data_IF_564464384449
#
_entry.id   IF_564464384449
#
_cell.length_a   1.000
_cell.length_b   1.000
_cell.length_c   1.000
_cell.angle_alpha   90.00
_cell.angle_beta   90.00
_cell.angle_gamma   90.00
#
_symmetry.space_group_name_H-M   'P 1'
#
loop_
_entity.id
_entity.type
_entity.pdbx_description
1 polymer ?
#
# COMPACT_ATOMS: atom_id res chain seq x y z
N UNK A 1 28.84 42.00 -8.46
CA UNK A 1 28.86 40.45 -8.08
C UNK A 1 27.68 39.88 -7.65
N UNK A 2 27.21 39.46 -8.99
CA UNK A 2 26.24 38.72 -8.95
C UNK A 2 26.21 37.23 -8.86
N UNK A 3 25.12 36.16 -7.62
CA UNK A 3 25.07 35.13 -7.89
C UNK A 3 24.06 34.60 -8.51
N UNK A 4 24.28 34.25 -9.09
CA UNK A 4 22.94 33.63 -10.34
C UNK A 4 22.81 32.23 -9.47
N UNK A 5 21.31 31.98 -8.33
CA UNK A 5 20.95 30.60 -8.18
C UNK A 5 20.10 29.74 -9.40
N UNK A 6 20.40 29.02 -9.51
CA UNK A 6 20.07 28.20 -11.22
C UNK A 6 18.91 26.94 -10.10
N UNK A 7 17.56 27.39 -10.24
CA UNK A 7 17.14 26.49 -9.62
C UNK A 7 16.78 25.31 -10.93
N UNK A 8 16.75 24.56 -10.41
CA UNK A 8 16.84 22.70 -11.88
C UNK A 8 15.53 22.11 -11.46
N UNK A 9 13.85 23.40 -12.56
CA UNK A 9 12.87 22.18 -12.17
C UNK A 9 13.31 20.94 -12.79
N UNK A 10 13.11 20.12 -12.31
CA UNK A 10 12.74 18.65 -13.02
C UNK A 10 11.47 18.51 -13.25
N UNK A 11 10.37 18.65 -14.17
CA UNK A 11 9.40 18.65 -14.62
C UNK A 11 9.67 16.97 -15.35
N UNK A 12 9.37 15.74 -14.48
CA UNK A 12 9.38 14.22 -14.74
C UNK A 12 8.35 14.30 -14.93
N UNK A 13 7.27 14.11 -16.13
CA UNK A 13 6.24 13.38 -16.64
C UNK A 13 6.51 12.39 -16.60
N UNK A 14 5.53 11.42 -15.04
CA UNK A 14 5.54 10.05 -15.26
C UNK A 14 3.69 9.64 -15.21
N UNK A 15 3.40 9.31 -16.36
CA UNK A 15 2.31 8.12 -16.96
C UNK A 15 2.82 7.05 -15.85
N UNK A 16 2.37 6.99 -14.68
CA UNK A 16 2.38 5.61 -13.95
C UNK A 16 1.48 5.34 -13.45
N UNK A 17 0.34 4.67 -13.67
CA UNK A 17 -0.70 3.67 -13.34
C UNK A 17 -1.13 3.76 -12.05
N UNK A 18 -2.78 4.40 -12.16
CA UNK A 18 -3.09 4.26 -10.56
C UNK A 18 -3.74 3.52 -10.89
N UNK A 19 -3.24 2.18 -10.12
CA UNK A 19 -3.97 0.91 -9.69
C UNK A 19 -2.53 0.49 -8.55
N UNK A 20 -3.45 0.38 -7.25
CA UNK A 20 -2.41 0.17 -6.32
C UNK A 20 -3.30 0.37 -5.08
N UNK A 21 -4.39 0.95 -4.49
CA UNK A 21 -4.79 1.05 -3.36
C UNK A 21 -6.42 0.55 -3.19
N UNK A 22 -6.83 -0.24 -4.21
CA UNK A 22 -8.01 -0.97 -3.98
C UNK A 22 -8.12 -2.26 -3.75
N UNK A 23 -7.00 -2.92 -3.03
CA UNK A 23 -6.80 -4.64 -3.64
C UNK A 23 -6.05 -5.63 -2.45
N UNK A 24 -6.68 -4.78 -1.22
CA UNK A 24 -6.90 -5.33 0.37
C UNK A 24 -7.89 -5.41 1.21
N UNK A 25 -8.90 -4.93 0.70
CA UNK A 25 -10.20 -5.07 1.26
C UNK A 25 -11.20 -6.27 0.96
N UNK A 26 -10.72 -7.58 0.32
CA UNK A 26 -11.93 -8.86 0.17
C UNK A 26 -11.13 -9.91 0.50
N UNK A 27 -10.61 -10.00 1.85
CA UNK A 27 -10.85 -11.59 2.20
C UNK A 27 -11.24 -11.72 4.09
N UNK A 28 -12.67 -11.27 3.93
CA UNK A 28 -13.31 -11.79 4.90
C UNK A 28 -13.93 -13.32 5.10
N UNK A 29 -13.12 -14.27 5.34
CA UNK A 29 -14.00 -15.92 5.43
C UNK A 29 -14.49 -15.39 6.82
N UNK A 30 -15.89 -15.21 6.68
CA UNK A 30 -16.91 -15.64 7.95
C UNK A 30 -16.61 -16.99 8.67
N UNK A 31 -15.38 -17.07 9.77
CA UNK A 31 -15.58 -18.56 10.50
C UNK A 31 -16.31 -17.85 12.02
N UNK A 32 -18.02 -18.83 11.46
CA UNK A 32 -18.71 -19.18 12.61
C UNK A 32 -17.90 -19.36 13.82
N UNK A 33 -18.42 -18.36 15.01
CA UNK A 33 -18.21 -19.29 16.38
C UNK A 33 -18.74 -19.62 16.50
N UNK A 34 -18.61 -21.50 16.58
CA UNK A 34 -19.47 -22.37 17.01
C UNK A 34 -19.10 -22.82 18.48
N UNK A 35 -19.71 -22.97 19.21
CA UNK A 35 -19.17 -23.40 20.60
C UNK A 35 -18.47 -24.89 21.04
N UNK A 36 -17.57 -24.49 22.05
CA UNK A 36 -16.90 -25.91 22.91
C UNK A 36 -18.34 -26.74 23.36
N UNK A 37 -18.28 -27.96 23.19
CA UNK A 37 -18.70 -29.42 23.98
C UNK A 37 -17.71 -30.10 23.81
N UNK A 38 -17.05 -30.52 25.53
CA UNK A 38 -16.38 -31.60 25.41
C UNK A 38 -17.76 -33.33 24.90
N UNK A 39 -17.29 -33.93 24.73
CA UNK A 39 -16.63 -35.12 25.04
C UNK A 39 -16.36 -36.58 23.94
N UNK A 40 -15.01 -37.15 24.61
CA UNK A 40 -14.93 -38.46 24.74
C UNK A 40 -14.11 -39.35 23.58
N UNK A 41 -13.40 -39.82 23.61
CA UNK A 41 -12.50 -40.80 22.76
C UNK A 41 -13.46 -41.89 22.31
N UNK A 42 -12.46 -42.69 20.91
CA UNK A 42 -12.76 -44.07 21.09
C UNK A 42 -11.99 -44.14 19.57
N UNK A 43 -10.52 -45.21 19.76
CA UNK A 43 -9.59 -45.28 18.22
C UNK A 43 -10.16 -46.33 17.30
N UNK A 44 -9.68 -45.99 16.05
CA UNK A 44 -9.27 -46.93 15.22
C UNK A 44 -9.01 -46.60 13.75
N UNK A 45 -8.04 -47.02 13.35
CA UNK A 45 -7.75 -47.26 11.61
C UNK A 45 -7.67 -48.22 11.03
N UNK A 46 -7.00 -48.34 9.70
CA UNK A 46 -7.24 -48.00 8.50
C UNK A 46 -7.57 -49.77 7.66
N UNK A 47 -8.44 -48.69 5.83
CA UNK A 47 -7.97 -49.12 4.70
C UNK A 47 -9.26 -48.35 3.70
N UNK A 48 -8.73 -47.57 2.88
CA UNK A 48 -8.49 -48.36 1.83
C UNK A 48 -9.09 -48.37 0.81
N UNK A 49 -9.04 -47.70 -0.11
CA UNK A 49 -9.43 -48.29 -1.74
C UNK A 49 -9.32 -46.98 -2.73
N UNK A 50 -9.33 -47.52 -4.02
CA UNK A 50 -8.60 -46.83 -5.31
C UNK A 50 -9.97 -45.51 -5.97
N UNK A 51 -8.99 -44.74 -6.74
CA UNK A 51 -9.24 -44.06 -7.98
C UNK A 51 -10.29 -44.22 -8.85
N UNK A 52 -10.08 -43.38 -10.17
CA UNK A 52 -10.90 -43.41 -11.44
C UNK A 52 -12.50 -42.78 -11.24
N UNK A 53 -13.01 -41.75 -11.95
CA UNK A 53 -13.14 -41.13 -12.81
C UNK A 53 -13.04 -39.78 -12.87
N UNK A 54 -12.99 -38.60 -14.04
CA UNK A 54 -12.47 -37.52 -14.78
C UNK A 54 -14.34 -37.30 -14.51
N UNK A 55 -14.48 -35.79 -14.62
CA UNK A 55 -15.69 -35.14 -14.93
C UNK A 55 -15.11 -33.65 -14.83
N UNK A 56 -15.31 -33.26 -16.70
CA UNK A 56 -14.76 -31.55 -16.68
C UNK A 56 -16.01 -30.79 -15.87
N UNK A 57 -15.81 -29.93 -15.27
CA UNK A 57 -16.25 -28.31 -14.54
C UNK A 57 -16.06 -27.50 -15.20
N UNK A 58 -17.26 -26.50 -16.64
CA UNK A 58 -16.92 -25.74 -17.08
C UNK A 58 -16.39 -24.31 -16.15
N UNK A 59 -15.45 -23.83 -17.05
CA UNK A 59 -14.78 -22.62 -17.03
C UNK A 59 -15.89 -21.41 -16.02
N UNK A 60 -15.45 -20.94 -14.79
CA UNK A 60 -15.89 -20.36 -14.27
C UNK A 60 -15.46 -19.35 -14.88
N UNK A 61 -16.54 -18.42 -15.96
CA UNK A 61 -16.45 -17.45 -16.46
C UNK A 61 -15.83 -16.50 -15.00
N UNK A 62 -14.51 -15.77 -15.30
CA UNK A 62 -14.29 -14.57 -15.08
C UNK A 62 -15.10 -13.19 -14.91
N UNK A 63 -15.74 -13.29 -13.81
CA UNK A 63 -16.57 -12.44 -13.63
C UNK A 63 -15.87 -10.91 -13.14
N UNK A 64 -15.14 -10.59 -14.21
CA UNK A 64 -14.97 -9.19 -14.48
C UNK A 64 -16.03 -7.87 -13.65
N UNK A 65 -15.54 -7.96 -12.18
CA UNK A 65 -16.35 -6.85 -11.67
C UNK A 65 -16.39 -5.05 -12.68
N UNK A 66 -16.74 -5.15 -13.59
CA UNK A 66 -16.89 -4.48 -14.56
C UNK A 66 -18.44 -3.95 -14.74
N UNK A 67 -19.49 -4.34 -13.89
CA UNK A 67 -20.84 -4.49 -14.26
C UNK A 67 -21.83 -3.84 -13.00
N UNK A 68 -21.85 -2.78 -12.56
CA UNK A 68 -22.84 -2.18 -11.57
C UNK A 68 -22.60 -0.59 -12.01
N UNK A 69 -22.40 0.39 -12.72
CA UNK A 69 -22.96 1.67 -12.90
C UNK A 69 -23.24 1.85 -13.92
N UNK A 70 -23.75 0.98 -14.88
CA UNK A 70 -24.86 1.70 -16.04
C UNK A 70 -25.94 2.05 -15.64
N UNK A 71 -26.12 1.94 -14.92
CA UNK A 71 -27.82 1.89 -14.13
C UNK A 71 -27.56 3.49 -13.07
N UNK A 72 -26.15 4.27 -13.26
CA UNK A 72 -26.98 5.35 -12.41
C UNK A 72 -28.24 6.40 -13.15
N UNK A 73 -28.73 6.74 -11.88
CA UNK A 73 -30.32 7.48 -11.96
C UNK A 73 -29.70 9.03 -12.99
N UNK A 74 -30.04 9.31 -14.17
CA UNK A 74 -29.94 10.44 -14.97
C UNK A 74 -29.68 11.40 -14.09
N UNK A 75 -30.36 11.66 -13.00
CA UNK A 75 -30.68 12.78 -11.90
C UNK A 75 -29.31 13.33 -11.67
N UNK A 76 -28.58 11.72 -11.31
CA UNK A 76 -27.31 12.82 -10.11
C UNK A 76 -26.61 12.82 -11.83
N UNK A 77 -25.97 11.85 -12.40
CA UNK A 77 -25.12 12.44 -13.65
C UNK A 77 -26.02 14.31 -13.81
N UNK A 78 -27.17 14.22 -13.93
CA UNK A 78 -27.72 15.72 -14.14
C UNK A 78 -26.66 16.45 -13.33
N UNK A 79 -26.99 16.23 -11.85
CA UNK A 79 -26.29 17.44 -11.10
C UNK A 79 -24.95 17.51 -11.11
N UNK A 80 -24.20 16.79 -11.38
CA UNK A 80 -22.30 16.56 -11.35
C UNK A 80 -22.46 17.13 -13.15
N UNK A 81 -22.85 17.39 -14.35
CA UNK A 81 -22.58 17.43 -15.46
C UNK A 81 -23.25 18.86 -15.51
N UNK A 82 -24.03 19.27 -14.92
CA UNK A 82 -24.63 20.73 -14.69
C UNK A 82 -23.68 22.42 -14.53
N UNK A 83 -23.61 22.71 -15.21
CA UNK A 83 -22.42 23.87 -14.65
C UNK A 83 -22.71 25.21 -14.49
N UNK A 84 -24.12 25.16 -14.47
CA UNK A 84 -24.91 26.30 -13.60
C UNK A 84 -25.03 26.12 -12.07
N UNK A 85 -24.52 25.20 -11.74
CA UNK A 85 -24.44 24.48 -10.38
C UNK A 85 -23.28 24.93 -9.53
N UNK A 86 -23.16 25.92 -8.37
CA UNK A 86 -22.01 25.94 -7.61
C UNK A 86 -21.75 24.45 -6.75
N UNK A 87 -20.68 24.75 -6.15
CA UNK A 87 -20.35 23.08 -5.58
C UNK A 87 -21.10 22.75 -3.94
N UNK A 88 -21.26 24.61 -3.41
CA UNK A 88 -22.69 24.33 -2.36
C UNK A 88 -23.92 23.26 -3.04
N UNK A 89 -24.22 24.15 -3.97
CA UNK A 89 -25.73 23.45 -4.78
C UNK A 89 -25.80 22.14 -4.75
N UNK A 90 -24.37 21.71 -5.88
CA UNK A 90 -24.39 20.33 -6.07
C UNK A 90 -24.61 19.29 -4.38
N UNK A 91 -23.32 19.64 -3.78
CA UNK A 91 -23.97 18.94 -2.49
C UNK A 91 -25.23 19.13 -1.53
N UNK A 92 -25.78 19.87 -1.96
CA UNK A 92 -27.49 20.19 -1.31
C UNK A 92 -27.96 19.09 -2.15
N UNK A 93 -27.85 19.13 -3.35
CA UNK A 93 -28.54 18.60 -4.67
C UNK A 93 -28.85 16.65 -4.02
N UNK A 94 -27.16 16.60 -4.02
CA UNK A 94 -26.22 15.55 -3.92
C UNK A 94 -27.10 14.73 -2.72
N UNK A 95 -26.83 15.53 -1.58
CA UNK A 95 -27.75 15.37 -0.09
C UNK A 95 -29.26 14.85 -0.10
N UNK A 96 -30.07 15.62 -0.68
CA UNK A 96 -31.09 15.04 -1.09
C UNK A 96 -31.17 14.03 -1.39
N UNK A 97 -30.70 13.90 -2.82
CA UNK A 97 -30.33 12.18 -3.16
C UNK A 97 -30.07 11.45 -2.36
N UNK A 98 -29.39 11.65 -1.24
CA UNK A 98 -28.88 10.48 -0.82
C UNK A 98 -29.58 10.38 0.43
N UNK A 99 -30.60 11.07 1.00
CA UNK A 99 -31.68 11.36 2.00
C UNK A 99 -33.02 10.46 1.03
N UNK A 100 -33.34 10.51 0.01
CA UNK A 100 -34.05 9.63 -0.44
C UNK A 100 -33.81 8.47 -0.75
N UNK A 101 -32.56 8.05 -1.03
CA UNK A 101 -31.81 6.71 -1.52
C UNK A 101 -31.14 5.97 -0.36
N UNK A 102 -31.68 6.54 0.77
CA UNK A 102 -30.90 6.28 2.33
C UNK A 102 -31.06 4.59 2.33
N UNK A 103 -32.10 3.92 2.00
CA UNK A 103 -32.49 2.55 2.29
C UNK A 103 -31.86 1.39 0.99
N UNK A 104 -30.98 1.99 -0.08
CA UNK A 104 -30.59 1.15 -0.95
C UNK A 104 -29.01 1.75 -1.16
N UNK A 105 -28.40 0.73 0.34
CA UNK A 105 -27.01 0.93 0.57
C UNK A 105 -25.74 1.26 -1.21
N UNK A 106 -25.89 0.70 -2.24
CA UNK A 106 -25.38 1.05 -3.22
C UNK A 106 -25.50 2.53 -3.28
N UNK A 107 -26.56 3.12 -3.94
CA UNK A 107 -26.41 3.99 -4.41
C UNK A 107 -26.89 5.51 -3.58
N UNK A 108 -27.10 5.09 -1.99
CA UNK A 108 -25.87 5.92 -1.10
C UNK A 108 -25.07 6.15 -0.79
N UNK A 109 -23.77 4.78 -0.82
CA UNK A 109 -22.52 4.52 -0.76
C UNK A 109 -22.13 5.33 -2.17
N UNK A 110 -22.77 5.42 -3.25
CA UNK A 110 -22.17 5.95 -4.54
C UNK A 110 -22.49 7.85 -4.46
N UNK A 111 -23.25 8.10 -3.96
CA UNK A 111 -23.70 9.54 -3.34
C UNK A 111 -22.99 10.11 -2.84
N UNK A 112 -22.42 9.10 -1.28
CA UNK A 112 -21.44 9.80 -0.77
C UNK A 112 -20.37 9.48 -1.14
N UNK A 113 -19.63 8.81 -2.13
CA UNK A 113 -18.63 9.09 -2.06
C UNK A 113 -18.26 10.09 -3.32
N UNK A 114 -19.47 9.82 -4.07
CA UNK A 114 -19.11 11.35 -5.25
C UNK A 114 -19.47 12.54 -4.26
N UNK A 115 -19.62 12.67 -3.21
CA UNK A 115 -19.79 14.08 -3.07
C UNK A 115 -18.29 14.41 -2.09
N UNK A 116 -16.92 13.78 -1.91
CA UNK A 116 -16.05 13.65 -1.26
C UNK A 116 -15.14 14.38 -2.57
N UNK A 117 -15.78 14.87 -3.67
CA UNK A 117 -14.41 15.11 -5.15
C UNK A 117 -15.27 16.34 -5.16
N UNK A 118 -16.20 16.94 -4.23
CA UNK A 118 -16.65 18.58 -4.35
C UNK A 118 -16.36 19.68 -3.09
N UNK A 119 -15.66 20.21 -3.03
CA UNK A 119 -15.31 21.22 -2.53
C UNK A 119 -15.98 22.35 -1.89
N UNK A 120 -17.14 21.92 -0.84
CA UNK A 120 -18.10 23.34 -0.31
C UNK A 120 -17.36 24.41 0.33
N UNK A 121 -17.83 25.58 -0.40
CA UNK A 121 -17.08 26.91 0.38
C UNK A 121 -17.96 26.95 1.82
N UNK A 122 -19.05 26.39 2.26
CA UNK A 122 -19.07 25.98 3.59
C UNK A 122 -18.77 25.00 4.55
N UNK A 123 -17.68 24.66 4.46
CA UNK A 123 -17.42 23.46 5.46
C UNK A 123 -17.45 22.99 6.92
N UNK A 124 -17.86 23.87 7.25
CA UNK A 124 -18.71 23.88 9.18
C UNK A 124 -20.06 23.32 8.68
N UNK A 125 -20.67 23.67 8.15
CA UNK A 125 -22.37 23.36 7.58
C UNK A 125 -22.46 21.77 7.20
N UNK A 126 -21.35 20.95 6.12
CA UNK A 126 -21.77 20.31 6.21
C UNK A 126 -20.79 19.23 7.09
N UNK A 127 -19.84 19.75 7.60
CA UNK A 127 -19.14 18.65 8.88
C UNK A 127 -20.34 18.66 9.76
N UNK A 128 -21.53 19.47 10.03
CA UNK A 128 -22.76 19.45 11.01
C UNK A 128 -23.55 18.42 10.33
N UNK A 129 -23.90 18.68 8.97
CA UNK A 129 -24.60 17.37 8.80
C UNK A 129 -24.32 16.13 8.24
N UNK A 130 -22.87 16.11 7.95
CA UNK A 130 -22.58 14.56 8.04
C UNK A 130 -22.54 14.17 9.21
N UNK A 131 -22.11 14.79 10.47
CA UNK A 131 -21.94 14.21 11.67
C UNK A 131 -23.54 13.76 11.96
N UNK A 132 -24.53 14.84 11.64
CA UNK A 132 -26.38 14.20 12.01
C UNK A 132 -26.25 13.04 11.11
N UNK A 133 -26.13 13.09 10.05
CA UNK A 133 -25.95 11.80 9.71
C UNK A 133 -25.80 10.54 9.92
N UNK A 134 -24.04 10.51 10.28
CA UNK A 134 -23.66 9.24 11.10
C UNK A 134 -24.31 8.89 12.81
N UNK A 135 -25.26 10.14 13.27
CA UNK A 135 -25.79 9.89 14.70
C UNK A 135 -26.87 9.06 14.28
N UNK A 136 -28.18 9.96 13.37
CA UNK A 136 -29.32 9.47 13.24
C UNK A 136 -30.04 8.87 12.57
N UNK A 137 -29.00 8.36 11.37
CA UNK A 137 -29.21 7.34 10.38
C UNK A 137 -29.06 6.16 10.44
N UNK A 138 -29.78 5.47 9.97
CA UNK A 138 -30.24 3.75 10.38
C UNK A 138 -29.32 3.23 8.73
N UNK A 139 -28.09 3.52 9.02
CA UNK A 139 -27.66 3.38 7.37
C UNK A 139 -26.39 1.57 7.57
N UNK A 140 -26.28 0.85 6.77
CA UNK A 140 -25.55 0.23 6.37
C UNK A 140 -23.98 0.68 6.76
N UNK A 141 -23.27 -0.31 7.14
CA UNK A 141 -22.01 -0.50 7.32
C UNK A 141 -20.93 0.66 5.79
N UNK A 142 -21.57 -0.13 5.48
CA UNK A 142 -20.44 0.60 3.88
C UNK A 142 -20.89 2.25 3.66
N UNK A 143 -22.10 2.54 3.90
CA UNK A 143 -22.54 3.57 4.05
C UNK A 143 -21.86 4.73 5.21
N UNK A 144 -21.86 3.70 6.40
CA UNK A 144 -21.43 4.58 7.39
C UNK A 144 -19.57 5.23 7.18
N UNK A 145 -19.22 4.01 6.64
CA UNK A 145 -17.84 4.17 6.50
C UNK A 145 -17.76 5.30 5.92
N UNK A 146 -18.49 4.82 4.36
CA UNK A 146 -18.29 6.39 3.29
C UNK A 146 -18.60 7.91 3.76
N UNK A 147 -19.63 8.01 5.24
CA UNK A 147 -20.04 9.32 5.52
C UNK A 147 -18.80 9.86 6.18
N UNK A 148 -17.85 8.67 7.27
CA UNK A 148 -16.77 9.21 7.43
C UNK A 148 -15.78 9.53 6.75
N UNK A 149 -15.43 8.50 5.26
CA UNK A 149 -14.63 9.12 4.40
C UNK A 149 -15.05 10.76 4.14
N UNK A 150 -16.35 10.90 4.06
CA UNK A 150 -16.63 12.29 3.78
C UNK A 150 -16.18 13.22 4.56
N UNK A 151 -16.49 12.62 5.75
CA UNK A 151 -15.95 14.12 7.12
C UNK A 151 -14.54 14.06 6.70
N UNK A 152 -13.27 12.85 6.71
CA UNK A 152 -12.11 12.94 6.55
C UNK A 152 -11.77 13.85 5.29
N UNK A 153 -12.50 14.09 4.17
CA UNK A 153 -12.17 14.65 2.80
C UNK A 153 -12.38 16.26 3.29
N UNK A 154 -12.87 16.65 4.23
CA UNK A 154 -13.18 18.19 4.41
C UNK A 154 -12.19 18.58 5.10
N UNK A 155 -11.25 17.85 5.67
CA UNK A 155 -9.88 18.29 6.56
C UNK A 155 -8.67 19.27 5.21
N UNK A 156 -8.93 19.26 4.51
CA UNK A 156 -8.00 19.97 3.16
C UNK A 156 -7.50 21.01 4.19
N UNK A 157 -5.87 20.45 4.14
CA UNK A 157 -4.77 21.46 4.27
C UNK A 157 -4.85 22.80 2.98
N UNK A 158 -5.03 24.05 3.62
CA UNK A 158 -4.83 25.61 2.74
C UNK A 158 -3.46 25.22 1.84
N UNK A 159 -3.51 24.71 0.63
CA UNK A 159 -2.73 24.78 -0.28
C UNK A 159 -2.16 26.47 -0.96
N UNK A 160 -2.47 27.05 -0.03
CA UNK A 160 -1.46 28.50 0.11
C UNK A 160 0.43 28.29 0.61
N UNK A 161 -0.09 27.03 1.38
CA UNK A 161 1.24 27.27 3.00
C UNK A 161 2.44 26.41 2.22
N UNK A 162 3.47 27.18 1.77
CA UNK A 162 4.93 26.74 1.67
C UNK A 162 5.31 25.88 2.64
N UNK A 163 5.70 24.34 1.74
CA UNK A 163 6.41 22.95 2.77
C UNK A 163 7.17 23.03 3.57
N UNK A 164 7.61 24.34 4.06
CA UNK A 164 8.33 24.48 5.60
C UNK A 164 7.88 24.36 6.90
N UNK A 165 6.05 24.60 6.82
CA UNK A 165 5.39 24.99 8.04
C UNK A 165 3.88 23.95 8.05
N UNK A 166 4.55 22.76 6.86
CA UNK A 166 3.25 21.95 6.49
C UNK A 166 2.68 21.13 7.69
N UNK A 167 3.63 21.05 9.17
CA UNK A 167 3.41 20.66 10.16
C UNK A 167 2.81 20.57 10.89
N UNK A 168 2.55 22.55 11.13
CA UNK A 168 1.81 23.26 12.09
C UNK A 168 0.79 24.19 11.38
N UNK A 169 -0.09 23.98 10.43
CA UNK A 169 -1.25 24.28 10.44
C UNK A 169 -2.69 23.52 11.02
N UNK A 170 -3.25 23.98 11.78
CA UNK A 170 -4.66 23.43 12.01
C UNK A 170 -5.46 23.16 11.11
N UNK A 171 -5.50 21.88 10.37
CA UNK A 171 -6.33 21.16 9.08
C UNK A 171 -7.77 21.51 9.98
N UNK A 172 -8.91 21.55 9.38
CA UNK A 172 -9.86 22.36 9.85
C UNK A 172 -9.97 21.11 11.33
N UNK A 173 -10.43 22.03 12.31
CA UNK A 173 -10.39 21.28 13.62
C UNK A 173 -11.34 20.68 14.39
N UNK A 174 -12.46 21.61 13.35
CA UNK A 174 -14.26 20.67 13.66
C UNK A 174 -13.97 19.13 12.87
N UNK A 175 -13.45 18.86 11.66
CA UNK A 175 -13.11 17.78 11.67
C UNK A 175 -12.16 16.75 12.42
N UNK A 176 -11.42 17.02 12.86
CA UNK A 176 -11.18 16.41 13.78
C UNK A 176 -11.74 16.29 15.18
N UNK A 177 -12.44 16.97 15.78
CA UNK A 177 -13.00 16.58 16.82
C UNK A 177 -14.35 15.97 16.15
N UNK A 178 -14.63 16.12 14.91
CA UNK A 178 -16.23 15.50 14.44
C UNK A 178 -15.54 13.65 14.43
N UNK A 179 -14.18 13.47 14.01
CA UNK A 179 -13.21 12.26 14.02
C UNK A 179 -13.40 11.58 15.24
N UNK A 180 -12.54 12.10 15.80
CA UNK A 180 -12.16 11.98 17.28
C UNK A 180 -13.60 11.60 17.79
N UNK A 181 -15.06 12.43 17.67
CA UNK A 181 -16.20 11.25 18.19
C UNK A 181 -16.46 10.48 18.12
N UNK A 182 -16.26 10.18 16.50
CA UNK A 182 -17.03 9.40 15.45
C UNK A 182 -16.08 7.55 16.32
N UNK A 183 -14.99 8.26 16.32
CA UNK A 183 -13.79 6.75 17.13
C UNK A 183 -14.23 6.45 18.25
N UNK A 184 -15.10 6.98 18.87
CA UNK A 184 -15.68 6.74 20.43
C UNK A 184 -17.14 6.65 20.10
N UNK A 185 -17.92 5.73 19.00
CA UNK A 185 -19.02 5.54 18.43
C UNK A 185 -19.36 4.15 19.06
N UNK A 186 -20.14 3.68 19.53
CA UNK A 186 -21.14 2.24 19.70
C UNK A 186 -20.75 1.30 18.54
N UNK A 187 -21.33 2.41 16.91
CA UNK A 187 -21.14 1.55 15.85
C UNK A 187 -20.01 1.26 15.91
N UNK A 188 -19.57 -0.15 15.72
CA UNK A 188 -18.29 -0.59 14.82
C UNK A 188 -17.68 0.01 13.86
N UNK A 189 -18.69 -0.01 12.54
CA UNK A 189 -18.15 0.13 11.41
C UNK A 189 -17.75 2.01 10.95
N UNK A 190 -18.48 2.60 11.74
CA UNK A 190 -18.05 4.20 12.15
C UNK A 190 -17.00 4.55 12.98
N UNK A 191 -16.80 3.65 14.36
CA UNK A 191 -15.62 3.68 15.20
C UNK A 191 -14.21 3.47 14.34
N UNK A 192 -14.58 2.41 13.46
CA UNK A 192 -13.18 1.79 12.93
C UNK A 192 -12.84 2.62 11.83
N UNK A 193 -13.43 2.66 11.50
CA UNK A 193 -13.51 3.63 9.91
C UNK A 193 -12.70 5.40 10.32
N UNK A 194 -13.49 5.71 11.18
CA UNK A 194 -12.70 7.44 11.95
C UNK A 194 -11.73 6.94 12.93
N UNK A 195 -11.38 5.88 13.80
CA UNK A 195 -10.10 5.72 13.87
C UNK A 195 -8.69 5.76 12.49
N UNK A 196 -9.18 5.13 11.70
CA UNK A 196 -8.22 5.16 10.53
C UNK A 196 -8.00 6.39 9.90
N UNK A 197 -8.89 7.21 10.19
CA UNK A 197 -9.01 8.80 9.41
C UNK A 197 -8.30 9.51 10.19
N UNK A 198 -8.63 9.50 11.48
CA UNK A 198 -7.86 10.36 12.41
C UNK A 198 -6.40 9.98 12.60
N UNK A 199 -6.43 8.81 12.59
CA UNK A 199 -4.56 8.38 12.49
C UNK A 199 -3.56 8.85 11.58
N UNK A 200 -4.30 9.53 10.76
CA UNK A 200 -3.43 9.61 9.27
C UNK A 200 -3.59 11.37 9.40
N UNK A 201 -4.95 12.06 10.20
CA UNK A 201 -5.30 13.36 9.72
C UNK A 201 -4.39 14.03 10.85
N UNK A 202 -5.07 13.24 12.25
CA UNK A 202 -4.31 14.01 13.43
C UNK A 202 -3.03 14.04 13.56
N UNK A 203 -2.83 14.49 15.04
CA UNK A 203 -1.27 14.87 15.30
C UNK A 203 -0.80 13.67 15.65
N UNK A 204 0.74 13.47 15.87
CA UNK A 204 0.98 11.76 15.75
C UNK A 204 0.81 11.28 17.21
N UNK A 205 0.99 11.99 18.45
CA UNK A 205 1.01 11.80 19.51
C UNK A 205 -0.43 11.02 19.98
N UNK A 206 -1.56 11.82 19.52
CA UNK A 206 -3.09 11.92 19.81
C UNK A 206 -3.36 10.73 18.79
N UNK A 207 -3.19 10.50 17.48
CA UNK A 207 -3.02 8.97 16.98
C UNK A 207 -2.53 8.03 17.15
N UNK A 208 -1.70 7.74 17.96
CA UNK A 208 -0.89 7.08 18.60
C UNK A 208 -1.41 6.66 19.98
N UNK A 209 -2.47 7.33 20.85
CA UNK A 209 -2.89 6.82 22.06
C UNK A 209 -4.53 6.29 21.34
N UNK A 210 -5.14 7.06 20.35
CA UNK A 210 -5.99 6.86 19.80
C UNK A 210 -6.14 5.20 19.10
N UNK A 211 -4.82 5.16 18.57
CA UNK A 211 -4.84 4.07 17.97
C UNK A 211 -4.45 2.43 19.41
N UNK A 212 -3.74 2.52 19.89
CA UNK A 212 -3.49 2.11 21.44
C UNK A 212 -4.99 1.47 22.28
N UNK A 213 -5.65 2.59 21.89
CA UNK A 213 -7.03 2.33 22.88
C UNK A 213 -7.97 1.67 21.55
N UNK A 214 -7.96 2.23 20.47
CA UNK A 214 -8.56 1.76 19.99
C UNK A 214 -8.32 -0.16 19.26
N UNK A 215 -6.74 -0.63 19.61
CA UNK A 215 -6.67 -1.99 19.38
C UNK A 215 -6.92 -2.58 20.71
N UNK A 216 -6.91 -2.25 21.99
CA UNK A 216 -7.27 -2.64 23.01
C UNK A 216 -8.74 -2.91 23.64
N UNK A 217 -9.70 -2.17 23.03
CA UNK A 217 -10.73 -2.45 22.70
C UNK A 217 -11.71 -3.43 21.35
N UNK A 218 -10.43 -3.66 20.81
CA UNK A 218 -11.22 -4.51 19.42
C UNK A 218 -11.55 -4.04 17.79
N UNK A 219 -11.28 -2.47 18.47
CA UNK A 219 -12.17 -1.31 17.29
C UNK A 219 -11.03 -1.96 16.11
N UNK A 220 -9.84 -2.27 15.99
CA UNK A 220 -9.20 -2.38 14.88
C UNK A 220 -8.22 -3.37 15.42
N UNK A 221 -7.69 -4.14 14.47
CA UNK A 221 -7.09 -5.18 13.98
C UNK A 221 -5.49 -5.39 14.24
N UNK A 222 -4.80 -6.24 14.80
CA UNK A 222 -3.03 -6.15 14.94
C UNK A 222 -2.85 -5.69 13.19
N UNK A 223 -3.26 -6.03 12.32
CA UNK A 223 -2.70 -5.65 11.04
C UNK A 223 -2.59 -4.16 10.80
N UNK A 224 -3.59 -3.87 11.46
CA UNK A 224 -4.49 -2.06 10.81
C UNK A 224 -3.33 -1.92 11.91
N UNK A 225 -3.45 -1.94 12.88
CA UNK A 225 -2.67 -1.42 14.30
C UNK A 225 -1.19 -1.15 13.73
N UNK A 226 -0.68 -1.96 13.48
CA UNK A 226 0.73 -2.22 12.94
C UNK A 226 1.38 -1.20 11.64
N UNK A 227 0.17 -1.77 11.01
CA UNK A 227 0.44 -0.19 9.49
C UNK A 227 -0.03 1.09 10.41
N UNK A 228 -0.83 1.34 10.87
CA UNK A 228 -0.97 2.52 10.75
C UNK A 228 0.04 3.26 11.97
N UNK A 229 0.46 2.35 12.77
CA UNK A 229 1.68 2.77 13.43
C UNK A 229 3.36 3.13 12.76
N UNK A 230 3.43 2.43 11.69
CA UNK A 230 4.23 2.05 11.12
C UNK A 230 4.56 3.49 10.17
N UNK A 231 3.59 4.25 9.58
CA UNK A 231 3.30 5.60 9.27
C UNK A 231 3.83 6.59 10.08
N UNK A 232 3.13 6.39 11.18
CA UNK A 232 3.70 7.19 12.54
C UNK A 232 4.85 7.27 12.75
N UNK A 233 6.22 6.19 12.81
CA UNK A 233 7.56 5.99 12.60
C UNK A 233 8.15 7.28 12.11
N UNK A 234 8.17 7.80 11.16
CA UNK A 234 9.08 8.83 10.45
C UNK A 234 8.45 10.26 11.09
N UNK A 235 7.32 10.21 11.85
CA UNK A 235 7.32 11.99 11.99
C UNK A 235 6.95 11.84 13.54
N UNK A 236 7.66 10.73 14.29
CA UNK A 236 8.21 10.75 15.91
C UNK A 236 9.63 11.23 15.80
N UNK A 237 9.96 12.67 16.57
CA UNK A 237 10.81 13.09 16.77
C UNK A 237 11.68 12.81 17.75
N UNK A 238 10.88 11.92 18.81
CA UNK A 238 11.86 11.32 20.11
C UNK A 238 12.26 9.55 19.51
N UNK A 239 13.79 9.27 19.27
CA UNK A 239 14.08 8.04 19.05
C UNK A 239 13.84 6.95 19.87
N UNK A 240 13.52 7.64 21.12
CA UNK A 240 13.38 6.29 21.93
C UNK A 240 11.63 5.83 21.67
N UNK A 241 10.94 6.71 21.86
CA UNK A 241 9.30 6.58 20.84
C UNK A 241 9.41 5.96 19.75
N UNK A 242 10.37 6.01 18.84
CA UNK A 242 10.44 5.55 17.55
C UNK A 242 10.61 3.92 17.86
N UNK A 243 11.83 3.51 19.19
CA UNK A 243 12.39 1.82 19.18
C UNK A 243 11.23 1.46 19.82
N UNK A 244 10.18 1.85 20.74
CA UNK A 244 9.59 1.55 21.54
C UNK A 244 8.51 0.99 20.81
N UNK A 245 7.93 2.28 19.68
CA UNK A 245 6.59 1.41 19.10
C UNK A 245 7.06 0.24 18.00
N UNK A 246 8.48 0.19 17.62
CA UNK A 246 9.22 -0.72 16.68
C UNK A 246 9.14 -2.26 17.31
N UNK A 247 9.29 -1.90 18.93
CA UNK A 247 9.07 -2.89 19.70
C UNK A 247 7.72 -3.71 20.28
N UNK A 248 6.62 -2.42 19.74
CA UNK A 248 5.09 -3.16 20.21
C UNK A 248 4.76 -3.70 18.59
N UNK A 249 5.26 -3.49 17.67
CA UNK A 249 4.98 -3.67 16.40
C UNK A 249 5.71 -5.58 16.32
N UNK A 250 6.84 -5.48 16.59
CA UNK A 250 7.86 -6.87 16.98
C UNK A 250 6.44 -8.01 17.43
N UNK A 251 6.53 -7.53 18.67
CA UNK A 251 5.62 -8.05 19.65
C UNK A 251 4.15 -8.14 19.32
N UNK A 252 3.65 -7.43 18.17
CA UNK A 252 2.33 -7.66 18.14
C UNK A 252 1.61 -8.79 17.68
N UNK A 253 2.02 -10.04 17.46
CA UNK A 253 1.97 -10.97 17.02
C UNK A 253 1.43 -11.35 15.50
N UNK A 254 1.72 -10.73 14.89
CA UNK A 254 1.87 -10.21 13.32
C UNK A 254 3.30 -10.85 12.56
N UNK A 255 2.57 -11.83 11.65
CA UNK A 255 3.99 -13.26 11.20
C UNK A 255 5.01 -11.72 10.54
N UNK A 256 6.05 -12.22 10.71
CA UNK A 256 7.48 -11.66 10.00
C UNK A 256 7.41 -11.36 8.92
N UNK A 257 6.88 -11.77 7.90
CA UNK A 257 6.73 -11.63 6.55
C UNK A 257 5.76 -9.93 6.22
N UNK A 258 4.62 -10.08 6.91
CA UNK A 258 3.86 -9.12 7.27
C UNK A 258 4.06 -7.88 7.49
N UNK A 259 5.06 -8.00 8.58
CA UNK A 259 5.71 -7.00 9.57
C UNK A 259 7.04 -6.34 8.40
N UNK A 260 7.76 -7.18 7.93
CA UNK A 260 8.55 -6.97 7.22
C UNK A 260 8.40 -5.91 5.88
N UNK A 261 7.16 -6.65 5.66
CA UNK A 261 6.16 -5.68 3.94
C UNK A 261 5.89 -4.69 4.52
N UNK A 262 4.78 -3.75 5.76
CA UNK A 262 4.77 -3.06 6.05
C UNK A 262 5.96 -2.14 6.63
N UNK A 263 6.58 -2.29 6.93
CA UNK A 263 8.51 -1.79 7.10
C UNK A 263 9.34 -1.85 5.81
N UNK A 264 9.12 -2.25 4.97
CA UNK A 264 9.96 -1.45 3.59
C UNK A 264 9.39 -0.97 3.09
N UNK A 265 7.70 -0.57 2.79
CA UNK A 265 6.69 0.52 2.49
C UNK A 265 7.23 1.41 3.36
N UNK A 266 7.23 1.45 4.61
CA UNK A 266 7.68 2.50 5.64
C UNK A 266 8.68 3.06 5.22
N UNK A 267 9.91 2.37 4.98
CA UNK A 267 11.27 3.37 4.33
C UNK A 267 10.65 4.15 3.37
N UNK A 268 10.28 3.84 2.33
CA UNK A 268 10.02 4.40 0.92
C UNK A 268 9.34 5.33 1.22
N UNK A 269 8.77 5.82 2.05
CA UNK A 269 7.82 7.14 2.50
C UNK A 269 9.15 8.10 2.21
N UNK A 270 7.87 9.17 1.76
CA UNK A 270 8.82 10.17 1.40
C UNK A 270 9.77 11.20 3.02
N UNK A 271 11.17 11.26 3.08
CA UNK A 271 11.66 11.29 3.86
C UNK A 271 12.01 10.46 5.83
N UNK A 272 11.53 9.51 4.73
CA UNK A 272 11.10 8.43 5.96
C UNK A 272 12.54 7.73 6.60
N UNK A 273 13.89 7.99 5.65
CA UNK A 273 15.07 7.74 6.04
C UNK A 273 16.03 8.86 6.23
N UNK A 274 15.53 10.03 6.64
CA UNK A 274 16.19 10.85 6.91
C UNK A 274 15.55 11.11 7.67
N UNK A 275 14.21 11.07 8.47
CA UNK A 275 13.87 11.34 10.03
C UNK A 275 13.63 9.79 10.94
N UNK A 276 13.89 8.69 10.47
CA UNK A 276 14.07 7.92 11.46
C UNK A 276 15.40 7.71 12.03
N UNK A 277 15.85 7.63 13.24
CA UNK A 277 16.97 7.10 13.92
C UNK A 277 17.68 6.38 13.31
N UNK A 278 19.35 6.63 13.51
CA UNK A 278 19.66 5.50 13.16
C UNK A 278 19.69 4.16 14.08
N UNK A 279 19.35 3.84 15.18
CA UNK A 279 19.09 2.90 15.90
C UNK A 279 17.48 2.01 15.08
N UNK A 280 16.74 3.00 15.14
CA UNK A 280 15.30 2.28 14.45
C UNK A 280 15.84 1.76 12.99
N UNK A 281 16.41 2.18 12.21
CA UNK A 281 17.10 2.13 10.63
C UNK A 281 17.71 0.59 11.11
N UNK A 282 18.58 0.29 12.60
CA UNK A 282 19.23 -1.30 12.22
C UNK A 282 18.09 -2.18 12.78
N UNK A 283 16.87 -1.49 13.79
CA UNK A 283 16.25 -2.48 13.82
C UNK A 283 15.04 -2.88 12.48
N UNK A 284 14.84 -2.19 12.04
CA UNK A 284 14.29 -1.97 10.69
C UNK A 284 15.18 -3.27 9.62
N UNK A 285 16.17 -3.01 9.47
CA UNK A 285 16.91 -3.59 8.58
C UNK A 285 17.12 -5.11 9.25
N UNK A 286 17.02 -5.20 10.58
CA UNK A 286 17.27 -6.69 10.90
C UNK A 286 16.02 -7.73 10.87
N UNK A 287 14.72 -6.76 10.91
CA UNK A 287 13.37 -7.56 10.67
C UNK A 287 13.53 -7.46 9.15
N UNK A 288 13.89 -7.21 8.25
CA UNK A 288 14.03 -7.24 6.64
C UNK A 288 15.00 -8.48 6.52
N UNK A 289 15.86 -8.15 6.99
CA UNK A 289 17.14 -9.13 6.99
C UNK A 289 16.39 -10.83 7.06
N UNK A 290 16.31 -10.69 8.50
CA UNK A 290 15.61 -11.90 8.94
C UNK A 290 14.03 -13.17 8.29
N UNK A 291 13.34 -11.70 7.59
CA UNK A 291 12.24 -12.22 6.82
C UNK A 291 11.82 -11.42 5.39
N UNK A 292 12.99 -12.17 4.24
CA UNK A 292 12.95 -11.92 2.89
C UNK A 292 11.59 -12.77 2.51
N UNK A 293 10.90 -11.95 1.49
CA UNK A 293 10.08 -12.56 0.83
C UNK A 293 10.43 -13.39 -0.08
N UNK A 294 9.33 -14.74 -0.17
CA UNK A 294 10.24 -15.86 -0.65
C UNK A 294 8.85 -16.31 -1.97
N UNK A 295 9.84 -16.67 -2.69
CA UNK A 295 8.79 -16.79 -4.38
C UNK A 295 8.63 -18.12 -3.65
N UNK A 296 7.58 -18.25 -4.80
CA UNK A 296 6.84 -20.28 -4.85
C UNK A 296 7.68 -21.12 -5.23
N UNK A 297 7.77 -21.92 -4.79
CA UNK A 297 8.79 -23.15 -4.88
C UNK A 297 8.44 -23.84 -6.57
N UNK A 298 7.76 -23.91 -7.29
CA UNK A 298 7.21 -23.74 -8.22
C UNK A 298 8.08 -22.33 -8.88
N UNK A 299 9.17 -22.48 -9.79
CA UNK A 299 9.83 -21.85 -11.21
C UNK A 299 8.92 -21.49 -12.37
N UNK A 300 7.40 -22.20 -12.14
CA UNK A 300 6.10 -21.78 -13.14
C UNK A 300 5.74 -20.70 -13.51
N UNK A 301 5.67 -20.28 -12.04
CA UNK A 301 4.58 -18.88 -12.22
C UNK A 301 5.19 -17.47 -11.68
N UNK A 302 5.62 -16.71 -12.61
CA UNK A 302 6.21 -15.26 -12.27
C UNK A 302 5.02 -14.56 -11.70
N UNK A 303 5.07 -14.62 -10.57
CA UNK A 303 3.79 -14.19 -9.65
C UNK A 303 4.28 -12.37 -9.52
N UNK A 304 3.61 -11.59 -10.29
CA UNK A 304 4.07 -10.23 -10.55
C UNK A 304 3.86 -9.59 -9.36
N UNK A 305 2.52 -10.24 -8.27
CA UNK A 305 2.66 -9.33 -7.03
C UNK A 305 3.95 -10.23 -6.49
N UNK A 306 4.61 -11.24 -6.51
CA UNK A 306 5.61 -11.73 -5.55
C UNK A 306 7.10 -10.97 -6.22
N UNK A 307 7.41 -10.70 -7.49
CA UNK A 307 8.32 -9.48 -7.94
C UNK A 307 8.26 -8.03 -7.38
N UNK A 308 6.97 -7.33 -7.15
CA UNK A 308 6.58 -6.12 -6.79
C UNK A 308 6.97 -6.27 -5.35
N UNK A 309 6.74 -7.33 -4.53
CA UNK A 309 7.06 -7.59 -2.92
C UNK A 309 8.16 -7.86 -2.87
N UNK A 310 9.26 -8.43 -3.38
CA UNK A 310 10.45 -8.57 -3.56
C UNK A 310 11.33 -7.24 -3.60
N UNK A 311 10.91 -7.12 -5.21
CA UNK A 311 11.68 -5.60 -5.78
C UNK A 311 10.97 -4.21 -4.41
N UNK A 312 9.79 -4.48 -4.00
CA UNK A 312 10.06 -3.31 -2.32
C UNK A 312 10.89 -3.69 -1.09
N UNK A 313 10.77 -4.87 -0.97
CA UNK A 313 12.05 -5.33 0.15
C UNK A 313 13.37 -4.94 -0.03
N UNK A 314 13.59 -5.22 -1.39
CA UNK A 314 15.23 -5.92 -1.82
C UNK A 314 15.82 -3.58 -2.01
N UNK A 315 14.79 -3.17 -2.39
CA UNK A 315 14.86 -1.28 -2.60
C UNK A 315 14.69 -1.17 -0.92
N UNK A 316 14.13 -1.29 -0.01
CA UNK A 316 13.87 -1.03 1.18
C UNK A 316 15.25 -1.30 2.00
N UNK A 317 15.44 -2.46 2.40
CA UNK A 317 16.91 -3.16 2.48
C UNK A 317 17.93 -2.48 1.91
N UNK A 318 18.34 -2.29 0.78
CA UNK A 318 19.68 -1.54 0.08
C UNK A 318 19.29 0.24 0.40
N UNK A 319 18.33 0.88 0.13
CA UNK A 319 17.90 2.41 0.54
C UNK A 319 18.58 2.12 2.46
N UNK A 320 18.06 1.61 3.32
CA UNK A 320 18.54 1.63 4.62
C UNK A 320 19.58 1.51 4.77
N UNK A 321 20.08 0.37 4.61
CA UNK A 321 21.88 -0.04 4.32
C UNK A 321 23.02 1.21 3.87
N UNK A 322 22.15 1.95 2.56
CA UNK A 322 22.87 3.05 2.02
C UNK A 322 22.58 3.82 3.23
N UNK A 323 21.68 4.20 3.94
CA UNK A 323 21.35 5.35 5.15
C UNK A 323 22.38 5.19 6.05
N UNK A 324 22.90 3.99 6.27
CA UNK A 324 23.84 3.31 7.78
C UNK A 324 25.22 3.27 7.06
N UNK A 325 25.21 2.91 5.65
CA UNK A 325 26.84 2.87 5.99
C UNK A 325 27.62 3.81 4.39
N UNK A 326 26.49 4.53 3.87
CA UNK A 326 27.20 5.27 2.30
C UNK A 326 27.33 4.49 1.09
N UNK A 327 27.19 3.15 1.33
CA UNK A 327 27.34 2.12 0.02
C UNK A 327 26.16 2.63 -1.03
N UNK A 328 26.17 2.66 -2.39
CA UNK A 328 25.77 3.05 -3.33
C UNK A 328 24.26 2.25 -3.32
N UNK A 329 23.20 2.53 -3.74
CA UNK A 329 22.27 1.61 -3.71
C UNK A 329 21.96 0.43 -4.95
N UNK A 330 22.87 1.11 -6.30
CA UNK A 330 22.88 0.02 -7.12
C UNK A 330 23.66 -1.19 -6.54
N UNK A 331 24.42 -0.78 -6.11
CA UNK A 331 25.50 -1.93 -5.61
C UNK A 331 25.14 -2.74 -4.74
N UNK A 332 24.33 -2.36 -3.84
CA UNK A 332 23.86 -3.28 -2.68
C UNK A 332 22.83 -3.92 -3.36
N UNK A 333 21.93 -3.32 -4.33
CA UNK A 333 20.64 -4.22 -4.93
C UNK A 333 21.89 -5.05 -6.05
N UNK A 334 22.74 -5.25 -6.67
CA UNK A 334 23.53 -5.90 -7.39
C UNK A 334 24.17 -6.79 -6.64
N UNK A 335 24.62 -6.81 -5.30
CA UNK A 335 25.18 -7.79 -4.55
C UNK A 335 24.34 -8.62 -3.74
N UNK A 336 23.06 -7.96 -3.64
CA UNK A 336 21.71 -8.91 -3.17
C UNK A 336 21.41 -9.77 -4.69
N UNK A 337 20.83 -9.37 -5.28
CA UNK A 337 20.55 -9.91 -6.93
C UNK A 337 21.70 -11.30 -6.79
N UNK A 338 23.10 -10.91 -6.80
CA UNK A 338 23.79 -12.00 -7.24
C UNK A 338 24.65 -13.04 -6.43
N UNK A 339 24.16 -12.53 -5.04
CA UNK A 339 24.36 -13.70 -4.01
C UNK A 339 24.17 -14.99 -4.41
N UNK A 340 24.91 -16.21 -4.09
CA UNK A 340 25.36 -17.17 -4.17
C UNK A 340 24.31 -17.83 -4.11
N UNK A 341 23.57 -18.41 -4.60
CA UNK A 341 22.11 -19.32 -4.30
C UNK A 341 20.72 -18.76 -4.34
N UNK A 342 20.68 -16.99 -4.77
CA UNK A 342 19.99 -16.01 -5.04
C UNK A 342 18.83 -16.79 -5.65
N UNK A 343 17.88 -16.55 -6.15
CA UNK A 343 16.43 -16.90 -6.58
C UNK A 343 16.64 -16.52 -8.25
N UNK A 344 16.72 -16.49 -9.28
CA UNK A 344 16.58 -15.68 -10.67
C UNK A 344 15.96 -15.17 -10.71
N UNK A 345 14.87 -15.27 -10.24
CA UNK A 345 13.47 -14.67 -10.05
C UNK A 345 14.17 -12.95 -9.21
N UNK A 346 14.96 -12.88 -8.25
CA UNK A 346 15.52 -11.98 -7.84
C UNK A 346 16.28 -10.43 -9.09
N UNK A 347 16.37 -11.24 -9.56
CA UNK A 347 17.44 -10.19 -10.65
C UNK A 347 15.97 -10.06 -11.67
N UNK A 348 15.07 -10.49 -11.80
CA UNK A 348 14.31 -10.24 -12.58
C UNK A 348 13.14 -8.88 -11.97
N UNK A 349 12.92 -8.94 -10.67
CA UNK A 349 12.02 -8.31 -9.79
C UNK A 349 12.83 -7.05 -9.68
N UNK A 350 14.27 -7.11 -9.45
CA UNK A 350 14.70 -5.93 -9.82
C UNK A 350 15.37 -4.95 -11.20
N UNK A 351 15.78 -6.08 -11.99
CA UNK A 351 15.55 -5.75 -13.56
C UNK A 351 14.31 -4.98 -13.73
N UNK A 352 13.13 -4.80 -13.86
CA UNK A 352 11.71 -4.83 -13.56
C UNK A 352 11.51 -3.15 -13.24
N UNK A 353 12.62 -2.78 -12.29
CA UNK A 353 12.05 -1.99 -11.36
C UNK A 353 12.57 -0.49 -11.90
N UNK A 354 12.45 0.87 -11.46
CA UNK A 354 13.06 1.64 -12.11
C UNK A 354 14.58 1.95 -11.74
N UNK A 355 15.13 1.09 -11.05
CA UNK A 355 16.48 1.17 -10.48
C UNK A 355 17.42 0.23 -11.85
N UNK A 356 16.35 -0.17 -12.60
CA UNK A 356 17.36 -1.61 -13.55
C UNK A 356 18.33 -0.67 -13.85
N UNK A 357 18.39 0.52 -14.82
CA UNK A 357 19.08 0.42 -15.27
C UNK A 357 20.76 0.85 -14.68
N UNK A 358 20.49 1.41 -13.82
CA UNK A 358 21.63 1.27 -12.79
C UNK A 358 21.97 0.54 -12.36
N UNK A 359 21.30 -0.84 -11.92
CA UNK A 359 21.85 -2.17 -12.05
C UNK A 359 22.08 -2.68 -12.92
N UNK A 360 22.08 -2.61 -13.99
CA UNK A 360 22.46 -3.37 -15.00
C UNK A 360 23.86 -2.66 -15.23
N UNK A 361 23.93 -1.21 -15.12
CA UNK A 361 25.38 -0.75 -15.56
C UNK A 361 26.08 -1.55 -14.63
N UNK A 362 25.86 -1.25 -13.17
CA UNK A 362 26.44 -1.91 -11.68
C UNK A 362 27.12 -3.27 -12.31
N UNK A 363 25.91 -4.07 -12.80
CA UNK A 363 26.50 -5.55 -12.97
C UNK A 363 27.53 -5.30 -14.16
N UNK A 364 27.40 -4.55 -14.99
CA UNK A 364 28.47 -4.31 -16.15
C UNK A 364 29.76 -3.93 -15.78
N UNK A 365 29.58 -3.15 -14.51
CA UNK A 365 30.80 -2.31 -14.25
C UNK A 365 31.75 -2.87 -13.60
N UNK A 366 31.06 -4.46 -12.89
CA UNK A 366 31.63 -5.34 -11.74
C UNK A 366 31.97 -6.96 -12.67
N UNK A 367 31.81 -6.47 -13.73
CA UNK A 367 32.28 -7.95 -14.64
C UNK A 367 31.03 -8.81 -14.02
N UNK A 368 30.37 -8.86 -13.82
CA UNK A 368 28.98 -9.27 -13.30
C UNK A 368 28.00 -9.96 -14.49
N UNK A 369 28.38 -9.09 -15.52
CA UNK A 369 27.27 -9.27 -16.67
C UNK A 369 27.12 -10.93 -17.57
N UNK A 370 27.45 -11.67 -17.37
CA UNK A 370 27.77 -13.12 -17.73
C UNK A 370 27.37 -14.21 -16.34
N UNK A 371 27.44 -13.48 -15.19
CA UNK A 371 26.89 -14.12 -14.35
C UNK A 371 24.98 -14.13 -14.02
N UNK A 372 24.80 -12.69 -13.98
CA UNK A 372 23.65 -12.81 -14.40
C UNK A 372 22.55 -13.21 -15.97
N UNK A 373 23.57 -13.34 -16.94
CA UNK A 373 23.08 -13.69 -18.04
C UNK A 373 22.80 -15.71 -17.60
N UNK A 374 23.61 -16.08 -17.24
CA UNK A 374 23.58 -17.64 -16.40
C UNK A 374 22.64 -17.74 -15.56
N UNK A 375 22.05 -16.70 -14.83
CA UNK A 375 21.27 -16.89 -13.81
C UNK A 375 19.71 -17.15 -14.26
N UNK A 376 19.60 -15.78 -15.73
CA UNK A 376 18.44 -15.93 -16.45
C UNK A 376 18.54 -16.87 -17.25
N UNK A 377 19.76 -17.98 -17.54
CA UNK A 377 19.50 -18.88 -18.27
C UNK A 377 18.65 -20.34 -17.10
N UNK A 378 19.34 -20.33 -16.65
CA UNK A 378 18.57 -21.13 -15.54
C UNK A 378 16.98 -20.87 -14.89
N UNK A 379 16.50 -19.76 -14.66
CA UNK A 379 15.25 -19.31 -15.00
C UNK A 379 14.42 -20.20 -16.14
N UNK A 380 14.95 -19.65 -17.38
CA UNK A 380 14.26 -20.08 -18.97
C UNK A 380 14.67 -22.12 -19.08
N UNK A 381 15.41 -22.46 -18.42
CA UNK A 381 15.34 -24.13 -18.44
C UNK A 381 14.54 -24.32 -17.60
N UNK A 382 14.07 -23.87 -16.37
CA UNK A 382 12.88 -24.34 -15.83
C UNK A 382 11.64 -24.63 -16.32
N UNK A 383 10.98 -25.37 -15.98
CA UNK A 383 10.01 -26.23 -16.56
C UNK A 383 8.97 -25.15 -16.17
N UNK A 384 7.89 -24.78 -17.60
CA UNK A 384 6.67 -24.14 -17.49
C UNK A 384 7.04 -22.63 -17.48
N UNK A 385 8.14 -22.10 -18.11
CA UNK A 385 8.26 -20.96 -18.33
C UNK A 385 7.33 -20.23 -18.87
N UNK A 386 6.46 -18.99 -18.94
CA UNK A 386 5.26 -18.38 -19.98
C UNK A 386 6.10 -17.70 -20.99
N UNK A 387 5.26 -17.63 -22.02
CA UNK A 387 5.73 -16.49 -23.20
C UNK A 387 6.10 -14.92 -22.37
N UNK A 388 5.17 -14.38 -21.72
CA UNK A 388 5.56 -12.95 -21.03
C UNK A 388 6.67 -13.28 -19.67
N UNK A 389 7.13 -13.94 -19.06
CA UNK A 389 8.23 -14.12 -18.36
C UNK A 389 9.35 -14.59 -19.21
N UNK A 390 9.42 -15.27 -20.86
CA UNK A 390 10.39 -15.26 -21.53
C UNK A 390 10.36 -13.96 -22.34
N UNK A 391 9.62 -13.40 -22.40
CA UNK A 391 10.00 -11.42 -22.99
C UNK A 391 10.20 -10.84 -22.24
N UNK A 392 9.96 -10.57 -20.75
CA UNK A 392 11.02 -9.95 -20.16
C UNK A 392 12.36 -10.83 -19.65
N UNK A 393 12.68 -11.89 -19.65
CA UNK A 393 14.35 -12.37 -19.56
C UNK A 393 14.95 -11.93 -20.98
N UNK A 394 13.79 -11.73 -22.45
CA UNK A 394 14.67 -11.59 -23.18
C UNK A 394 15.50 -9.69 -23.21
N UNK A 395 14.72 -9.26 -23.22
CA UNK A 395 14.45 -7.71 -22.96
C UNK A 395 15.45 -6.77 -21.88
N UNK A 396 15.69 -7.99 -20.32
CA UNK A 396 16.94 -8.14 -19.51
C UNK A 396 18.67 -8.40 -20.38
N UNK A 397 18.05 -9.14 -21.34
CA UNK A 397 18.99 -10.12 -21.53
C UNK A 397 19.58 -9.18 -23.11
N UNK A 398 19.14 -8.43 -23.52
CA UNK A 398 19.20 -7.41 -24.46
C UNK A 398 19.94 -5.89 -24.04
N UNK A 399 19.69 -5.61 -22.83
CA UNK A 399 20.18 -4.70 -21.99
C UNK A 399 21.37 -5.05 -21.48
N UNK A 400 21.55 -6.44 -21.12
CA UNK A 400 22.54 -6.56 -20.49
C UNK A 400 23.81 -7.01 -21.94
N UNK A 401 23.63 -7.05 -22.67
CA UNK A 401 24.15 -7.39 -24.10
C UNK A 401 25.11 -6.27 -24.52
N UNK A 402 24.22 -5.27 -24.67
CA UNK A 402 23.98 -3.73 -25.63
C UNK A 402 25.57 -3.16 -24.48
N UNK A 403 24.87 -3.53 -23.39
CA UNK A 403 26.25 -2.59 -22.54
C UNK A 403 27.90 -3.17 -22.42
N UNK A 404 27.70 -4.06 -22.04
CA UNK A 404 28.68 -5.27 -22.30
C UNK A 404 29.60 -5.12 -23.67
N UNK A 405 28.68 -5.26 -25.06
CA UNK A 405 29.46 -4.32 -26.04
C UNK A 405 29.81 -3.39 -26.55
N UNK A 406 29.62 -2.42 -25.64
CA UNK A 406 29.88 -0.60 -25.63
C UNK A 406 31.35 -0.53 -24.88
N UNK A 407 31.59 -1.64 -24.22
CA UNK A 407 32.78 -0.99 -23.15
C UNK A 407 34.20 -1.66 -23.63
N UNK A 408 33.81 -2.19 -25.27
CA UNK A 408 35.38 -2.73 -25.77
C UNK A 408 35.62 -1.36 -26.59
N UNK A 409 36.95 -1.16 -25.85
CA UNK A 409 37.71 0.23 -25.75
C UNK A 409 38.21 0.05 -27.25
N UNK A 410 37.61 1.08 -28.06
CA UNK A 410 38.20 1.16 -29.33
C UNK A 410 39.58 1.19 -29.48
N UNK A 411 40.39 0.39 -30.38
CA UNK A 411 41.83 0.37 -30.28
C UNK A 411 42.23 1.67 -30.29
N UNK A 412 43.38 2.53 -29.33
CA UNK A 412 44.05 3.13 -29.44
C UNK A 412 45.06 3.39 -30.65
N UNK A 413 44.66 3.82 -31.67
CA UNK A 413 45.80 3.27 -32.63
C UNK A 413 46.64 4.48 -32.45
N UNK A 414 47.91 3.97 -33.12
CA UNK A 414 49.35 4.09 -32.86
C UNK A 414 49.95 5.33 -32.93
#
# INVERSE_FOLDING_TARGET
MSRHTIILIVTGTSLTCAMGYRLLSNRHSDSHLTEHSRLKTEDASPAGLKSVISDALPLSSQRTESGHFDHLPPEIQGILENASLNADEKLDKLWKAFETHAREPEIARYLVDTMQFIKPTNKGQMVERIEAGLHHGSYDDGVRRSLVNLLASQFEHDASITSTTEWQLPGNPLVLASLRKAANSGDHATAHQAVLQYSRLGEAQDSISLLNTARSNGTINTNEYVKEISFHLPLIVDPAQQQHLLGLMENSGLPGQDLAEILATTAQLPHALSSLAPDSLHTIRRILDTNPPTFASDLLDLDVLALAQYNRWAGASSTITHALSGEPVPDLLTALVMYPGADPRALIAVAASPMSESVMQALTERGLANDALRQLDRFQLASGNTAEASGIVADIRMRLENRSNSRIPLPTGP
#
